data_IF_740982796578
#
_entry.id   IF_740982796578
#
_cell.length_a   1.000
_cell.length_b   1.000
_cell.length_c   1.000
_cell.angle_alpha   90.00
_cell.angle_beta   90.00
_cell.angle_gamma   90.00
#
_symmetry.space_group_name_H-M   'P 1'
#
loop_
_entity.id
_entity.type
_entity.pdbx_description
1 polymer ?
#
# COMPACT_ATOMS: atom_id res chain seq x y z
N UNK A 1 -22.57 42.51 21.19
CA UNK A 1 -22.88 41.45 19.97
C UNK A 1 -23.65 41.62 18.35
N UNK A 2 -22.98 41.49 17.50
CA UNK A 2 -23.07 41.75 16.51
C UNK A 2 -24.05 40.54 15.59
N UNK A 3 -25.11 40.74 15.66
CA UNK A 3 -26.14 39.55 14.60
C UNK A 3 -25.83 39.76 13.47
N UNK A 4 -25.28 38.45 12.89
CA UNK A 4 -24.89 37.91 11.88
C UNK A 4 -26.35 37.94 10.92
N UNK A 5 -26.86 39.30 10.33
CA UNK A 5 -28.18 39.18 9.70
C UNK A 5 -28.24 37.73 8.84
N UNK A 6 -29.21 37.30 8.46
CA UNK A 6 -29.51 35.34 7.92
C UNK A 6 -29.27 35.56 6.66
N UNK A 7 -29.00 36.73 5.97
CA UNK A 7 -28.47 37.18 4.28
C UNK A 7 -27.43 36.27 4.26
N UNK A 8 -26.72 37.09 5.36
CA UNK A 8 -24.68 36.38 5.69
C UNK A 8 -24.77 35.01 5.75
N UNK A 9 -25.39 34.02 6.04
CA UNK A 9 -25.78 32.65 6.15
C UNK A 9 -25.87 32.25 4.55
N UNK A 10 -26.98 32.79 4.80
CA UNK A 10 -27.64 32.76 2.92
C UNK A 10 -26.51 32.35 1.97
N UNK A 11 -25.95 33.63 1.89
CA UNK A 11 -24.90 34.16 0.89
C UNK A 11 -23.45 33.15 1.23
N UNK A 12 -23.26 32.67 2.32
CA UNK A 12 -22.05 31.97 2.35
C UNK A 12 -22.09 30.48 2.30
N UNK A 13 -23.66 30.15 2.49
CA UNK A 13 -24.23 28.97 2.08
C UNK A 13 -24.27 28.29 0.49
N UNK A 14 -24.19 29.54 -0.45
CA UNK A 14 -24.63 29.38 -2.12
C UNK A 14 -22.48 29.45 -2.24
N UNK A 15 -21.81 30.06 -1.94
CA UNK A 15 -20.72 30.33 -1.97
C UNK A 15 -19.96 28.48 -1.90
N UNK A 16 -20.33 28.47 -0.99
CA UNK A 16 -20.17 26.59 -0.52
C UNK A 16 -20.48 25.82 -1.44
N UNK A 17 -21.76 26.22 -2.33
CA UNK A 17 -22.13 24.82 -3.21
C UNK A 17 -22.31 25.10 -4.15
N UNK A 18 -20.71 26.43 -4.69
CA UNK A 18 -20.63 26.49 -6.12
C UNK A 18 -19.64 24.96 -6.15
N UNK A 19 -19.45 24.06 -7.43
CA UNK A 19 -18.78 22.77 -7.18
C UNK A 19 -17.52 23.80 -6.64
N UNK A 20 -16.51 23.04 -6.34
CA UNK A 20 -15.61 23.29 -6.19
C UNK A 20 -14.53 22.90 -7.92
N UNK A 21 -13.74 23.87 -7.70
CA UNK A 21 -13.12 23.86 -9.19
C UNK A 21 -12.30 22.19 -8.99
N UNK A 22 -12.77 21.42 -10.28
CA UNK A 22 -12.54 19.99 -9.93
C UNK A 22 -10.49 20.39 -10.06
N UNK A 23 -9.66 20.02 -8.91
CA UNK A 23 -8.81 20.56 -8.77
C UNK A 23 -7.92 19.53 -10.11
N UNK A 24 -7.62 20.65 -11.10
CA UNK A 24 -6.59 20.09 -12.22
C UNK A 24 -5.38 18.79 -12.11
N UNK A 25 -5.51 18.77 -10.80
CA UNK A 25 -4.44 17.69 -10.39
C UNK A 25 -5.36 16.54 -10.34
N UNK A 26 -6.37 16.11 -10.03
CA UNK A 26 -7.11 14.91 -9.75
C UNK A 26 -7.58 14.26 -11.05
N UNK A 27 -7.58 15.60 -11.93
CA UNK A 27 -7.61 15.01 -13.94
C UNK A 27 -6.43 14.52 -14.38
N UNK A 28 -5.37 15.20 -14.20
CA UNK A 28 -3.92 14.74 -14.21
C UNK A 28 -3.51 13.73 -13.48
N UNK A 29 -3.97 13.05 -12.57
CA UNK A 29 -3.34 11.89 -11.86
C UNK A 29 -4.21 11.03 -12.76
N UNK A 30 -5.69 10.88 -12.73
CA UNK A 30 -6.48 9.98 -13.64
C UNK A 30 -5.75 9.41 -14.83
N UNK A 31 -5.65 10.83 -15.87
CA UNK A 31 -4.97 10.45 -16.83
C UNK A 31 -3.65 9.95 -17.36
N UNK A 32 -2.61 10.51 -16.35
CA UNK A 32 -1.50 9.44 -15.86
C UNK A 32 -1.92 8.25 -15.56
N UNK A 33 -2.43 8.10 -15.02
CA UNK A 33 -2.53 6.33 -14.22
C UNK A 33 -3.43 5.61 -15.59
N UNK A 34 -4.50 6.32 -16.37
CA UNK A 34 -4.76 5.47 -17.49
C UNK A 34 -3.57 5.49 -18.45
N UNK A 35 -2.68 6.63 -18.86
CA UNK A 35 -1.46 6.07 -20.02
C UNK A 35 -0.99 5.13 -19.26
N UNK A 36 -0.36 4.87 -18.15
CA UNK A 36 0.45 4.08 -17.35
C UNK A 36 -0.43 2.66 -17.72
N UNK A 37 -1.53 2.29 -17.48
CA UNK A 37 -2.37 1.09 -17.55
C UNK A 37 -2.20 0.61 -19.14
N UNK A 38 -2.06 1.57 -20.08
CA UNK A 38 -1.99 0.86 -21.29
C UNK A 38 -0.70 0.52 -22.12
N UNK A 39 0.50 1.19 -21.21
CA UNK A 39 1.75 1.03 -21.61
C UNK A 39 2.07 -0.57 -21.69
N UNK A 40 1.92 -1.28 -22.59
CA UNK A 40 2.20 -2.66 -22.43
C UNK A 40 3.85 -2.62 -22.09
N UNK A 41 4.08 -3.36 -20.79
CA UNK A 41 5.47 -3.20 -20.65
C UNK A 41 5.73 -4.88 -21.06
N UNK A 42 7.00 -4.53 -22.86
CA UNK A 42 7.28 -5.71 -23.30
C UNK A 42 8.00 -6.28 -22.18
N UNK A 43 7.89 -6.85 -21.09
CA UNK A 43 8.90 -7.60 -19.81
C UNK A 43 9.20 -9.14 -19.99
N UNK A 44 10.15 -9.04 -20.86
CA UNK A 44 10.94 -10.57 -20.90
C UNK A 44 11.20 -10.58 -19.27
N UNK A 45 10.46 -11.14 -18.29
CA UNK A 45 11.20 -11.57 -17.00
C UNK A 45 11.27 -12.80 -17.56
N UNK A 46 12.93 -13.09 -17.19
CA UNK A 46 13.27 -14.66 -17.40
C UNK A 46 12.72 -15.94 -15.98
N UNK A 47 12.00 -16.95 -16.55
CA UNK A 47 11.67 -17.84 -15.83
C UNK A 47 12.87 -18.18 -14.34
N UNK A 48 11.57 -18.26 -13.53
CA UNK A 48 12.47 -18.62 -12.20
C UNK A 48 12.96 -20.24 -12.08
N UNK A 49 13.99 -20.35 -11.35
CA UNK A 49 13.95 -22.12 -11.20
C UNK A 49 13.54 -22.69 -9.80
N UNK A 50 13.55 -24.35 -9.47
CA UNK A 50 12.79 -24.47 -8.08
C UNK A 50 13.66 -24.05 -7.21
N UNK A 51 15.37 -24.14 -7.89
CA UNK A 51 16.26 -23.85 -6.80
C UNK A 51 16.56 -22.21 -6.25
N UNK A 52 15.85 -21.12 -7.11
CA UNK A 52 15.82 -20.19 -6.98
C UNK A 52 14.45 -19.61 -5.77
N UNK A 53 13.43 -20.66 -6.51
CA UNK A 53 12.02 -20.68 -5.48
C UNK A 53 12.82 -21.06 -4.13
N UNK A 54 13.54 -22.23 -3.79
CA UNK A 54 13.80 -23.00 -2.57
C UNK A 54 14.23 -21.93 -1.43
N UNK A 55 15.44 -21.21 -2.27
CA UNK A 55 16.63 -21.04 -1.63
C UNK A 55 15.38 -19.39 -0.63
N UNK A 56 14.57 -18.66 -1.38
CA UNK A 56 13.83 -17.65 -1.08
C UNK A 56 12.79 -17.97 0.35
N UNK A 57 12.40 -19.35 -0.16
CA UNK A 57 11.28 -19.85 0.26
C UNK A 57 12.26 -20.56 1.99
N UNK A 58 13.39 -21.11 1.79
CA UNK A 58 14.51 -20.86 2.83
C UNK A 58 14.75 -19.79 4.09
N UNK A 59 15.05 -18.76 3.05
CA UNK A 59 15.22 -17.32 3.70
C UNK A 59 14.26 -16.54 4.27
N UNK A 60 13.12 -17.34 4.47
CA UNK A 60 12.12 -16.81 4.88
C UNK A 60 11.69 -17.37 6.21
N UNK A 61 11.48 -16.17 7.23
CA UNK A 61 10.84 -16.01 8.45
C UNK A 61 9.77 -17.13 8.99
N UNK A 62 9.47 -18.32 9.54
CA UNK A 62 8.72 -19.07 9.94
C UNK A 62 7.88 -18.53 10.71
N UNK A 63 8.28 -17.72 11.49
CA UNK A 63 7.00 -16.92 12.56
C UNK A 63 6.19 -15.60 11.66
N UNK A 64 6.22 -15.57 10.86
CA UNK A 64 5.32 -14.60 9.86
C UNK A 64 3.99 -14.83 9.91
N UNK A 65 2.94 -13.79 10.00
CA UNK A 65 1.70 -13.75 9.53
C UNK A 65 1.56 -14.66 8.52
N UNK A 66 0.29 -16.13 8.25
CA UNK A 66 0.07 -16.29 7.34
C UNK A 66 -0.76 -14.89 6.48
N UNK A 67 -0.55 -14.93 4.93
CA UNK A 67 -1.13 -14.19 4.15
C UNK A 67 -2.64 -14.25 4.32
N UNK A 68 -3.69 -13.55 3.70
CA UNK A 68 -5.39 -13.71 3.77
C UNK A 68 -5.91 -15.36 2.78
N UNK A 69 -4.63 -16.31 2.68
CA UNK A 69 -5.08 -17.45 1.98
C UNK A 69 -4.89 -18.34 3.46
N UNK A 70 -4.65 -18.04 3.99
CA UNK A 70 -3.59 -18.91 4.95
C UNK A 70 -2.40 -19.65 5.23
N UNK A 71 -1.57 -19.33 3.69
CA UNK A 71 -0.45 -20.33 4.34
C UNK A 71 0.78 -19.47 4.54
N UNK A 72 0.90 -20.37 5.57
CA UNK A 72 2.22 -19.94 6.35
C UNK A 72 3.65 -20.48 5.69
N UNK A 73 4.49 -19.39 5.85
CA UNK A 73 6.03 -20.43 5.77
C UNK A 73 6.25 -21.46 6.21
N UNK A 74 5.82 -21.73 7.06
CA UNK A 74 6.16 -23.25 7.54
C UNK A 74 5.66 -24.17 7.08
N UNK A 75 4.32 -23.45 6.15
CA UNK A 75 3.56 -24.75 5.30
C UNK A 75 4.92 -25.17 4.02
N UNK A 76 5.33 -23.27 3.82
CA UNK A 76 6.19 -23.19 2.45
C UNK A 76 7.09 -24.44 2.53
N UNK A 77 7.99 -24.20 3.43
CA UNK A 77 8.91 -25.30 4.36
C UNK A 77 9.42 -26.76 4.21
N UNK A 78 7.87 -26.92 4.31
CA UNK A 78 7.67 -28.18 4.43
C UNK A 78 6.93 -29.38 3.25
N UNK A 79 6.76 -28.49 2.20
CA UNK A 79 6.62 -28.43 0.92
C UNK A 79 7.13 -30.03 0.55
N UNK A 80 7.28 -31.01 -0.28
CA UNK A 80 7.56 -32.10 -0.70
C UNK A 80 8.00 -31.51 -2.47
N UNK A 81 9.35 -32.08 -2.54
CA UNK A 81 9.75 -31.32 -3.98
C UNK A 81 8.87 -30.97 -5.47
N UNK A 82 7.86 -32.16 -5.51
CA UNK A 82 6.49 -31.97 -6.24
C UNK A 82 6.38 -30.56 -6.01
N UNK A 83 5.95 -29.98 -4.91
CA UNK A 83 4.97 -29.17 -4.38
C UNK A 83 5.71 -27.80 -4.98
N UNK A 84 7.12 -28.01 -4.94
CA UNK A 84 8.09 -26.80 -4.79
C UNK A 84 7.66 -26.40 -6.20
N UNK A 85 8.26 -27.59 -7.40
CA UNK A 85 8.15 -27.38 -8.83
C UNK A 85 6.70 -26.66 -9.36
N UNK A 86 5.34 -26.85 -8.36
CA UNK A 86 4.10 -26.46 -8.94
C UNK A 86 4.28 -24.74 -8.86
N UNK A 87 4.78 -24.52 -6.92
CA UNK A 87 5.16 -23.42 -7.08
C UNK A 87 5.84 -22.70 -7.53
N UNK A 88 6.55 -23.38 -8.61
CA UNK A 88 7.81 -22.71 -9.29
C UNK A 88 7.15 -22.47 -10.80
N UNK A 89 6.07 -23.66 -11.12
CA UNK A 89 5.55 -23.69 -12.57
C UNK A 89 4.43 -22.33 -12.45
N UNK A 90 3.72 -22.09 -11.48
CA UNK A 90 2.77 -21.13 -10.98
C UNK A 90 2.94 -20.22 -11.30
N UNK A 91 4.22 -19.40 -10.29
CA UNK A 91 4.87 -18.11 -10.57
C UNK A 91 5.29 -18.20 -12.31
N UNK A 92 6.21 -18.50 -12.60
CA UNK A 92 6.66 -18.86 -13.94
C UNK A 92 5.30 -18.10 -15.17
N UNK A 93 4.20 -18.66 -14.72
CA UNK A 93 2.95 -19.25 -15.65
C UNK A 93 2.21 -17.40 -15.15
N UNK A 94 2.90 -16.81 -13.81
CA UNK A 94 1.92 -15.37 -13.52
C UNK A 94 2.90 -14.35 -14.34
N UNK A 95 4.10 -14.72 -14.03
CA UNK A 95 5.22 -13.33 -14.69
C UNK A 95 5.03 -13.85 -16.23
N UNK A 96 4.81 -14.48 -16.84
CA UNK A 96 4.55 -15.15 -18.58
C UNK A 96 3.20 -13.90 -18.67
N UNK A 97 1.70 -14.23 -18.23
CA UNK A 97 0.62 -13.66 -18.01
C UNK A 97 0.53 -12.09 -17.92
N UNK A 98 1.65 -11.77 -16.76
CA UNK A 98 1.61 -11.06 -15.83
C UNK A 98 0.07 -10.37 -15.09
N UNK A 99 -0.62 -11.71 -15.12
CA UNK A 99 -1.95 -12.13 -14.20
C UNK A 99 -1.58 -12.28 -12.89
N UNK A 100 -1.85 -11.20 -11.92
CA UNK A 100 -1.64 -11.59 -10.58
C UNK A 100 -3.06 -11.93 -9.54
N UNK A 101 -3.14 -12.80 -8.86
CA UNK A 101 -4.42 -12.88 -8.54
C UNK A 101 -4.98 -11.99 -7.73
N UNK A 102 -6.49 -11.68 -7.42
CA UNK A 102 -7.02 -11.10 -6.57
C UNK A 102 -6.66 -10.43 -5.28
N UNK A 103 -6.12 -11.79 -4.74
CA UNK A 103 -5.77 -11.45 -3.01
C UNK A 103 -4.65 -11.16 -2.74
N UNK A 104 -3.71 -11.05 -3.75
CA UNK A 104 -2.46 -10.34 -3.86
C UNK A 104 -2.66 -8.78 -4.01
N UNK A 105 -3.86 -8.39 -4.81
CA UNK A 105 -3.82 -6.92 -4.43
C UNK A 105 -5.03 -6.20 -3.69
N UNK A 106 -4.93 -6.90 -2.33
CA UNK A 106 -5.67 -6.68 -1.45
C UNK A 106 -4.82 -6.48 -0.01
N UNK A 107 -5.51 -5.69 0.63
CA UNK A 107 -3.87 -5.52 2.10
C UNK A 107 -5.12 -5.23 3.27
N UNK A 108 -5.02 -6.34 4.39
CA UNK A 108 -5.64 -5.75 5.60
C UNK A 108 -4.96 -5.06 6.29
N UNK A 109 -5.39 -4.19 6.68
CA UNK A 109 -5.05 -3.30 7.67
C UNK A 109 -4.92 -3.38 8.93
N UNK A 110 -4.25 -3.90 9.83
CA UNK A 110 -3.89 -3.46 11.22
C UNK A 110 -3.78 -2.87 11.99
N UNK A 111 -4.01 -1.55 12.39
CA UNK A 111 -3.21 -0.98 13.38
C UNK A 111 -2.63 -1.36 14.49
N UNK A 112 -1.43 -1.43 14.80
CA UNK A 112 -1.12 -1.94 15.63
C UNK A 112 -0.45 -0.74 16.64
N UNK A 113 -0.59 -0.78 18.01
CA UNK A 113 -0.62 0.55 18.74
C UNK A 113 1.10 0.42 19.32
N UNK A 114 1.93 1.34 19.02
CA UNK A 114 3.42 1.44 19.28
C UNK A 114 3.68 1.18 20.50
N UNK A 115 4.16 0.31 20.39
CA UNK A 115 5.14 0.13 22.18
C UNK A 115 5.03 1.78 22.88
N UNK A 116 4.41 1.68 24.14
CA UNK A 116 4.64 2.72 24.80
C UNK A 116 6.05 2.78 25.37
N UNK A 117 6.94 3.26 25.05
CA UNK A 117 7.83 3.97 25.28
C UNK A 117 7.61 4.46 26.49
N UNK A 118 8.24 4.25 27.57
CA UNK A 118 8.51 5.10 29.24
C UNK A 118 8.57 6.29 29.26
N UNK A 119 8.13 7.18 28.22
CA UNK A 119 8.27 8.85 28.42
C UNK A 119 7.04 9.23 29.06
N UNK A 120 7.06 9.53 30.92
CA UNK A 120 5.93 10.56 31.21
C UNK A 120 5.50 11.35 29.91
N UNK A 121 4.16 11.38 30.76
CA UNK A 121 3.21 12.63 29.75
C UNK A 121 3.91 14.03 29.86
N UNK A 122 4.91 14.50 30.03
CA UNK A 122 5.33 15.71 30.67
C UNK A 122 6.23 16.30 29.89
N UNK A 123 6.46 15.80 28.68
CA UNK A 123 7.81 16.24 27.58
C UNK A 123 7.20 15.94 26.16
N UNK A 124 5.77 16.88 26.29
CA UNK A 124 5.62 16.98 24.64
C UNK A 124 6.14 18.61 24.80
N UNK A 125 7.12 18.97 24.50
CA UNK A 125 8.01 19.98 24.28
C UNK A 125 7.46 20.72 22.96
N UNK A 126 6.97 21.48 23.41
CA UNK A 126 6.26 22.54 22.19
C UNK A 126 8.05 22.71 21.31
N UNK A 127 7.39 22.34 19.35
CA UNK A 127 8.15 22.38 18.68
C UNK A 127 8.87 24.13 18.40
N UNK A 128 9.63 24.90 19.00
CA UNK A 128 9.88 26.31 18.68
C UNK A 128 11.04 25.70 17.83
N UNK A 129 10.67 26.77 16.63
CA UNK A 129 11.65 27.38 15.23
C UNK A 129 12.78 27.62 15.36
N UNK A 130 13.79 27.40 15.57
CA UNK A 130 15.09 27.56 15.22
C UNK A 130 15.37 28.53 14.41
N UNK A 131 15.26 30.10 15.15
CA UNK A 131 15.91 30.93 14.22
C UNK A 131 17.23 31.24 15.16
N UNK A 132 18.56 31.48 14.19
CA UNK A 132 19.57 31.65 14.83
C UNK A 132 19.83 32.57 13.93
N UNK A 133 20.10 34.25 14.10
CA UNK A 133 20.82 35.10 13.80
C UNK A 133 22.22 35.34 14.20
N UNK A 134 23.14 35.17 13.29
CA UNK A 134 24.45 35.64 13.19
C UNK A 134 25.97 35.61 14.66
#
# INVERSE_FOLDING_TARGET
MMMMTTDTIEREARENNRPAEEDGHETTVRRAVRKLRTKTVDSCIAPTSPEGVAAIIGHSKTRKAPGRDGITNKMLKSLPRKGLVTVTNLTNDIFRTSHFPRIWKQSDVIMLPKPKTNRAPSEVQAHEPAVQPR
#
